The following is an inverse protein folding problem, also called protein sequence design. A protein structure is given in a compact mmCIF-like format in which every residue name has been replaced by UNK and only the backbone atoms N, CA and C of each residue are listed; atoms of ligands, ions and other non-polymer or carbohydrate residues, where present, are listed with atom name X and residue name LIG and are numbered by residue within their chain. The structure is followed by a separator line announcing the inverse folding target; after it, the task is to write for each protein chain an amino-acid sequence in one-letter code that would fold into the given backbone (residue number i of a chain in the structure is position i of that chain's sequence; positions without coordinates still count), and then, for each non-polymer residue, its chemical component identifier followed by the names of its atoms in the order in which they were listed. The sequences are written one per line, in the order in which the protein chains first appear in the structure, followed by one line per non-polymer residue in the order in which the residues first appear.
data_IF_475159350586
#
_entry.id   IF_475159350586
#
_cell.length_a   1.000
_cell.length_b   1.000
_cell.length_c   1.000
_cell.angle_alpha   90.00
_cell.angle_beta   90.00
_cell.angle_gamma   90.00
#
_symmetry.space_group_name_H-M   'P 1'
#
loop_
_entity.id
_entity.type
_entity.pdbx_description
1 polymer ?
#
# COMPACT_ATOMS: atom_id res chain seq x y z
N UNK A 1 55.93 -23.05 12.19
CA UNK A 1 54.49 -23.81 12.28
C UNK A 1 53.78 -22.75 13.05
N UNK A 2 53.23 -21.69 11.84
CA UNK A 2 52.69 -20.75 12.26
C UNK A 2 51.10 -20.78 11.83
N UNK A 3 50.00 -20.38 13.09
CA UNK A 3 49.16 -19.36 13.19
C UNK A 3 47.62 -20.31 12.33
N UNK A 4 46.77 -20.65 13.14
CA UNK A 4 44.89 -19.93 13.25
C UNK A 4 44.55 -19.45 11.96
N UNK A 5 43.64 -20.60 11.37
CA UNK A 5 42.46 -19.57 10.55
C UNK A 5 40.87 -20.36 10.54
N UNK A 6 40.44 -20.14 12.02
CA UNK A 6 39.13 -20.86 11.78
C UNK A 6 37.85 -19.47 13.07
N UNK A 7 38.15 -18.76 12.09
CA UNK A 7 37.16 -17.91 12.56
C UNK A 7 36.20 -17.54 11.33
N UNK A 8 35.15 -18.51 10.79
CA UNK A 8 34.46 -18.41 9.72
C UNK A 8 33.43 -17.28 10.27
N UNK A 9 33.69 -16.09 9.70
CA UNK A 9 32.61 -15.31 10.09
C UNK A 9 31.26 -15.50 10.06
N UNK A 10 30.32 -15.79 10.63
CA UNK A 10 29.10 -15.74 10.63
C UNK A 10 28.20 -14.81 10.51
N UNK A 11 28.32 -13.79 9.18
CA UNK A 11 27.57 -12.54 9.25
C UNK A 11 25.88 -13.15 9.41
N UNK A 12 25.70 -13.35 10.54
CA UNK A 12 23.98 -13.28 11.22
C UNK A 12 23.73 -11.49 10.82
N UNK A 13 23.50 -10.91 9.58
CA UNK A 13 22.90 -9.76 9.70
C UNK A 13 21.50 -9.81 10.75
N UNK A 14 21.57 -9.11 11.94
CA UNK A 14 20.76 -8.49 13.24
C UNK A 14 19.81 -7.99 12.28
N UNK A 15 18.82 -8.11 11.90
CA UNK A 15 17.52 -7.28 11.98
C UNK A 15 17.91 -6.50 13.13
N UNK A 16 17.84 -5.16 12.57
CA UNK A 16 17.62 -4.24 13.28
C UNK A 16 16.08 -3.92 13.54
N UNK A 17 15.58 -4.16 15.01
CA UNK A 17 14.05 -4.09 15.68
C UNK A 17 14.05 -2.68 15.37
N UNK A 18 13.19 -1.65 14.03
CA UNK A 18 13.13 -0.70 14.36
C UNK A 18 11.63 -0.37 15.41
N UNK A 19 11.90 0.36 16.24
CA UNK A 19 11.15 0.43 17.34
C UNK A 19 10.26 1.85 17.52
N UNK A 20 8.87 2.02 17.48
CA UNK A 20 8.30 3.04 17.27
C UNK A 20 7.14 3.00 18.34
N UNK A 21 7.84 4.47 19.02
CA UNK A 21 7.34 4.77 20.22
C UNK A 21 6.09 5.96 19.93
N UNK A 22 5.11 5.73 20.17
CA UNK A 22 4.06 7.37 20.50
C UNK A 22 3.49 7.79 21.45
N UNK A 23 3.91 9.32 21.35
CA UNK A 23 3.25 9.42 22.96
C UNK A 23 1.97 10.31 22.59
N UNK A 24 1.17 10.83 23.82
CA UNK A 24 0.22 11.40 24.07
C UNK A 24 -1.22 11.07 23.21
N UNK A 25 -1.12 9.37 22.97
CA UNK A 25 -2.22 8.94 21.86
C UNK A 25 -3.99 8.88 22.79
N UNK A 26 -4.83 9.26 22.20
CA UNK A 26 -6.02 10.04 22.68
C UNK A 26 -6.73 8.21 23.41
N UNK A 27 -7.30 8.47 24.48
CA UNK A 27 -8.04 7.46 24.89
C UNK A 27 -8.85 6.75 24.21
N UNK A 28 -9.52 7.31 23.28
CA UNK A 28 -10.21 6.82 22.48
C UNK A 28 -9.87 5.95 21.03
N UNK A 29 -8.55 6.74 20.70
CA UNK A 29 -7.90 5.55 19.79
C UNK A 29 -7.71 4.05 20.42
N UNK A 30 -6.72 4.21 22.40
CA UNK A 30 -6.04 3.50 22.55
C UNK A 30 -7.85 2.35 22.65
N UNK A 31 -8.73 2.61 23.39
CA UNK A 31 -9.58 1.83 23.72
C UNK A 31 -10.18 1.12 22.25
N UNK A 32 -10.28 1.95 20.92
CA UNK A 32 -10.92 1.10 19.91
C UNK A 32 -9.33 0.22 19.70
N UNK A 33 -8.25 0.42 19.49
CA UNK A 33 -7.17 -0.56 19.40
C UNK A 33 -7.42 -1.93 20.40
N UNK A 34 -7.28 -1.54 21.80
CA UNK A 34 -7.84 -2.70 22.87
C UNK A 34 -9.00 -3.29 22.48
N UNK A 35 -9.95 -2.62 22.02
CA UNK A 35 -11.13 -3.96 21.60
C UNK A 35 -10.81 -4.77 20.95
N UNK A 36 -10.49 -4.51 19.46
CA UNK A 36 -10.33 -4.73 18.28
C UNK A 36 -9.04 -5.94 18.26
N UNK A 37 -7.63 -5.53 19.65
CA UNK A 37 -7.10 -6.64 19.65
C UNK A 37 -7.57 -7.93 20.43
N UNK A 38 -8.54 -7.64 21.18
CA UNK A 38 -9.60 -8.79 21.75
C UNK A 38 -10.23 -9.55 21.44
N UNK A 39 -11.18 -8.72 20.00
CA UNK A 39 -11.65 -9.50 19.21
C UNK A 39 -10.95 -9.91 18.15
N UNK A 40 -9.61 -10.05 17.45
CA UNK A 40 -8.86 -10.50 16.59
C UNK A 40 -8.04 -11.67 17.64
N UNK A 41 -7.75 -11.66 18.54
CA UNK A 41 -6.81 -12.06 19.45
C UNK A 41 -5.29 -12.27 19.51
N UNK A 42 -5.46 -10.62 18.84
CA UNK A 42 -4.34 -10.63 18.42
C UNK A 42 -3.28 -9.52 19.59
N UNK A 43 -1.82 -9.18 19.56
CA UNK A 43 -1.53 -8.43 20.53
C UNK A 43 -2.11 -6.61 19.87
N UNK A 44 -2.19 -5.83 21.21
CA UNK A 44 -2.43 -4.41 20.52
C UNK A 44 -1.43 -3.77 19.63
N UNK A 45 -0.13 -4.38 19.89
CA UNK A 45 0.97 -3.63 18.73
C UNK A 45 0.72 -4.21 17.29
N UNK A 46 0.53 -5.57 17.18
CA UNK A 46 0.01 -6.32 15.81
C UNK A 46 -1.06 -5.69 15.41
N UNK A 47 -2.06 -5.11 16.13
CA UNK A 47 -3.34 -4.46 15.52
C UNK A 47 -2.99 -3.37 15.27
N UNK A 48 -1.97 -2.17 15.80
CA UNK A 48 -1.77 -0.80 15.57
C UNK A 48 -0.56 -1.22 14.20
N UNK A 49 0.28 -1.97 14.16
CA UNK A 49 0.77 -1.89 13.09
C UNK A 49 0.65 -2.24 11.50
N UNK A 50 -0.50 -3.51 11.71
CA UNK A 50 -1.72 -3.43 10.67
C UNK A 50 -2.24 -1.91 10.19
N UNK A 51 -2.70 -1.63 11.28
CA UNK A 51 -4.06 -0.12 10.91
C UNK A 51 -2.78 1.32 10.40
N UNK A 52 -1.25 0.80 10.93
CA UNK A 52 -0.24 1.77 10.40
C UNK A 52 0.29 1.36 9.09
N UNK A 53 0.37 -0.12 8.58
CA UNK A 53 0.37 -0.66 7.40
C UNK A 53 -0.45 -0.61 6.60
N UNK A 54 -1.86 -0.59 6.48
CA UNK A 54 -2.82 0.35 5.48
C UNK A 54 -3.18 1.28 5.89
N UNK A 55 -3.02 2.05 6.66
CA UNK A 55 -2.93 3.92 6.34
C UNK A 55 -1.64 4.11 5.05
N UNK A 56 -0.53 3.71 5.52
CA UNK A 56 0.77 3.88 4.55
C UNK A 56 0.29 3.14 2.93
N UNK A 57 -0.38 2.21 2.76
CA UNK A 57 -0.69 2.03 1.67
C UNK A 57 -1.71 2.93 1.41
N UNK A 58 -2.50 3.24 1.87
CA UNK A 58 -3.55 3.74 1.28
C UNK A 58 -3.11 5.50 0.71
N UNK A 59 -1.82 5.65 1.44
CA UNK A 59 -1.50 7.43 1.18
C UNK A 59 -0.91 7.06 0.04
N UNK A 60 0.03 5.75 -0.06
CA UNK A 60 1.13 5.71 -1.41
C UNK A 60 -0.03 5.61 -2.68
N UNK A 61 -0.72 4.99 -2.48
CA UNK A 61 -2.12 5.05 -3.55
C UNK A 61 -2.52 6.31 -3.69
N UNK A 62 -2.89 6.67 -2.88
CA UNK A 62 -3.75 7.96 -3.46
C UNK A 62 -2.57 8.88 -4.11
N UNK A 63 -1.53 9.24 -3.53
CA UNK A 63 -0.21 9.18 -4.67
C UNK A 63 0.06 8.88 -5.60
N UNK A 64 -0.02 8.12 -5.78
CA UNK A 64 0.23 7.20 -7.62
C UNK A 64 -1.36 7.49 -8.03
N UNK A 65 -2.39 7.74 -7.90
CA UNK A 65 -3.50 8.37 -8.39
C UNK A 65 -3.41 9.63 -8.90
N UNK A 66 -2.60 10.43 -7.83
CA UNK A 66 -2.99 11.51 -8.00
C UNK A 66 -1.50 11.91 -9.36
N UNK A 67 -0.72 10.91 -9.54
CA UNK A 67 0.18 10.99 -10.55
C UNK A 67 0.10 10.91 -11.24
N UNK A 68 -1.02 9.79 -11.74
CA UNK A 68 -1.66 9.15 -12.97
C UNK A 68 -3.09 9.42 -13.21
N UNK A 69 -3.73 10.54 -12.93
CA UNK A 69 -5.17 10.94 -13.44
C UNK A 69 -5.10 11.99 -14.35
N UNK A 70 -3.83 12.79 -14.19
CA UNK A 70 -3.38 13.68 -15.13
C UNK A 70 -2.88 13.34 -16.68
N UNK A 71 -2.36 12.25 -16.33
CA UNK A 71 -2.08 11.44 -17.65
C UNK A 71 -2.97 10.82 -18.12
N UNK A 72 -4.29 10.08 -17.10
CA UNK A 72 -5.34 9.57 -17.83
C UNK A 72 -5.93 10.94 -18.69
N UNK A 73 -6.25 11.67 -18.22
CA UNK A 73 -6.50 13.05 -18.77
C UNK A 73 -6.11 13.31 -20.18
N UNK A 74 -5.02 13.77 -20.10
CA UNK A 74 -3.99 13.87 -21.25
C UNK A 74 -4.50 12.90 -22.35
N UNK A 75 -4.42 11.81 -21.84
CA UNK A 75 -4.94 10.63 -22.67
C UNK A 75 -5.98 10.59 -23.09
N UNK A 76 -7.03 10.90 -22.13
CA UNK A 76 -8.41 10.88 -23.09
C UNK A 76 -8.32 12.66 -23.82
N UNK A 77 -7.84 13.78 -23.23
CA UNK A 77 -7.70 14.48 -24.37
C UNK A 77 -7.34 14.45 -25.72
N UNK A 78 -6.37 13.70 -25.79
CA UNK A 78 -5.84 13.35 -26.88
C UNK A 78 -6.48 12.05 -27.95
N UNK A 79 -7.18 11.74 -27.27
CA UNK A 79 -8.36 10.68 -28.08
C UNK A 79 -9.27 11.66 -28.59
N UNK A 80 -10.13 12.05 -28.03
CA UNK A 80 -11.13 13.30 -27.70
C UNK A 80 -10.49 13.59 -29.69
N UNK A 81 -9.48 14.84 -29.43
CA UNK A 81 -9.01 15.57 -30.13
C UNK A 81 -8.97 14.61 -31.65
N UNK A 82 -8.09 13.67 -31.24
CA UNK A 82 -7.76 12.86 -32.38
C UNK A 82 -9.05 12.03 -33.33
N UNK A 83 -10.29 11.66 -32.59
CA UNK A 83 -11.41 11.08 -32.96
C UNK A 83 -12.60 12.20 -33.06
N UNK A 84 -12.26 13.18 -32.85
CA UNK A 84 -13.65 13.76 -32.60
C UNK A 84 -14.82 14.37 -32.22
N UNK A 85 -15.00 13.40 -30.84
CA UNK A 85 -16.39 13.29 -30.33
C UNK A 85 -15.80 12.84 -28.58
N UNK A 86 -16.62 13.09 -28.02
CA UNK A 86 -16.68 12.40 -26.77
C UNK A 86 -17.09 10.96 -26.71
N UNK A 87 -15.96 10.17 -26.00
CA UNK A 87 -16.45 8.38 -26.26
C UNK A 87 -17.85 8.13 -25.72
N UNK A 88 -19.14 8.27 -26.06
CA UNK A 88 -20.18 8.19 -26.36
C UNK A 88 -20.32 6.53 -26.34
N UNK A 89 -20.67 6.19 -25.77
CA UNK A 89 -21.11 4.70 -25.35
C UNK A 89 -20.57 3.42 -26.14
N UNK A 90 -19.65 2.83 -25.91
CA UNK A 90 -18.38 1.84 -26.29
C UNK A 90 -19.68 0.54 -25.61
N UNK A 91 -20.63 0.75 -25.23
CA UNK A 91 -21.91 -0.42 -24.91
C UNK A 91 -22.08 -1.08 -26.14
N UNK A 92 -21.86 -0.18 -27.16
CA UNK A 92 -22.24 -0.97 -28.79
C UNK A 92 -21.24 -2.25 -29.22
N UNK A 93 -19.51 -1.17 -28.97
CA UNK A 93 -18.89 -2.73 -29.39
C UNK A 93 -18.20 -3.63 -28.44
N UNK A 94 -18.86 -3.71 -27.09
CA UNK A 94 -18.90 -4.47 -26.27
C UNK A 94 -19.85 -5.95 -26.59
N UNK A 95 -21.12 -5.26 -27.21
CA UNK A 95 -21.65 -6.22 -27.67
C UNK A 95 -21.55 -7.16 -28.46
N UNK A 96 -20.97 -6.74 -29.90
CA UNK A 96 -20.66 -7.40 -30.86
C UNK A 96 -19.52 -8.59 -30.27
N UNK A 97 -18.59 -8.22 -29.74
CA UNK A 97 -17.57 -9.17 -29.27
C UNK A 97 -17.95 -10.40 -28.51
N UNK A 98 -19.14 -10.56 -27.81
CA UNK A 98 -19.93 -11.48 -26.69
C UNK A 98 -20.77 -12.46 -28.04
N UNK A 99 -21.24 -12.07 -28.96
CA UNK A 99 -22.02 -12.89 -29.90
C UNK A 99 -21.03 -13.72 -30.79
N UNK A 100 -19.83 -13.70 -30.67
CA UNK A 100 -19.33 -14.63 -31.22
C UNK A 100 -18.65 -16.25 -30.74
#
# INVERSE_FOLDING_TARGET
MHADSNLSRCHAGIQMSRQLTVRDVPEDVIRVLRKRAKESGRSMNAVARAALEEYAEREAWQERLRDQLPKMDELRERIRRAHGGDLSDSTDLIREDRDR
#
